data_IF_527428186576
#
_entry.id   IF_527428186576
#
_cell.length_a   1.000
_cell.length_b   1.000
_cell.length_c   1.000
_cell.angle_alpha   90.00
_cell.angle_beta   90.00
_cell.angle_gamma   90.00
#
_symmetry.space_group_name_H-M   'P 1'
#
loop_
_entity.id
_entity.type
_entity.pdbx_description
1 polymer ?
#
# COMPACT_ATOMS: atom_id res chain seq x y z
N UNK A 1 24.25 16.80 -15.31
CA UNK A 1 23.14 16.97 -14.26
C UNK A 1 22.20 16.57 -14.40
N UNK A 2 21.53 16.65 -15.40
CA UNK A 2 20.20 16.62 -15.90
C UNK A 2 19.86 15.18 -16.10
N UNK A 3 21.15 14.68 -16.60
CA UNK A 3 21.65 13.32 -16.99
C UNK A 3 21.61 12.39 -15.65
N UNK A 4 22.06 12.65 -14.86
CA UNK A 4 22.14 12.49 -13.35
C UNK A 4 20.35 12.11 -12.76
N UNK A 5 20.03 13.27 -12.94
CA UNK A 5 18.81 13.37 -12.06
C UNK A 5 17.89 12.29 -12.68
N UNK A 6 17.74 11.98 -14.13
CA UNK A 6 17.10 11.27 -14.94
C UNK A 6 17.61 10.10 -14.52
N UNK A 7 19.28 9.47 -14.82
CA UNK A 7 19.27 8.03 -13.95
C UNK A 7 18.65 8.11 -12.79
N UNK A 8 19.08 8.92 -12.21
CA UNK A 8 18.75 8.33 -10.51
C UNK A 8 17.04 7.78 -10.46
N UNK A 9 16.60 9.37 -11.32
CA UNK A 9 14.99 9.09 -11.31
C UNK A 9 14.36 7.42 -12.08
N UNK A 10 15.17 7.30 -12.69
CA UNK A 10 15.06 5.83 -13.36
C UNK A 10 15.45 4.84 -12.65
N UNK A 11 16.50 5.11 -11.69
CA UNK A 11 16.68 3.36 -10.44
C UNK A 11 15.69 3.77 -9.58
N UNK A 12 14.99 4.64 -9.48
CA UNK A 12 14.09 4.86 -7.84
C UNK A 12 13.75 3.46 -8.15
N UNK A 13 12.76 2.44 -8.96
CA UNK A 13 12.66 1.39 -8.43
C UNK A 13 13.21 0.17 -8.42
N UNK A 14 15.05 0.05 -8.30
CA UNK A 14 15.84 -0.58 -7.53
C UNK A 14 15.48 -0.84 -6.05
N UNK A 15 15.57 -2.01 -5.27
CA UNK A 15 14.72 -2.67 -4.31
C UNK A 15 15.65 -2.03 -3.29
N UNK A 16 17.15 -1.32 -3.71
CA UNK A 16 18.20 -0.69 -2.72
C UNK A 16 17.79 0.77 -2.54
N UNK A 17 16.95 1.61 -3.44
CA UNK A 17 16.08 3.01 -3.11
C UNK A 17 15.33 2.68 -2.65
N UNK A 18 14.29 1.66 -3.20
CA UNK A 18 13.02 1.62 -1.95
C UNK A 18 13.62 1.10 -0.67
N UNK A 19 14.09 0.86 -0.09
CA UNK A 19 14.85 0.26 1.23
C UNK A 19 15.18 1.95 1.54
N UNK A 20 15.98 2.48 1.37
CA UNK A 20 16.05 3.06 1.95
C UNK A 20 15.45 4.69 1.97
N UNK A 21 14.12 4.65 1.03
CA UNK A 21 13.26 5.63 1.09
C UNK A 21 12.25 5.05 2.55
N UNK A 22 12.17 3.62 2.13
CA UNK A 22 11.28 3.34 3.72
C UNK A 22 12.16 3.46 4.95
N UNK A 23 13.33 3.83 4.70
CA UNK A 23 13.69 4.03 6.11
C UNK A 23 13.49 5.31 6.51
N UNK A 24 14.06 6.33 5.33
CA UNK A 24 13.84 7.85 5.55
C UNK A 24 12.35 8.23 6.05
N UNK A 25 11.21 7.16 5.32
CA UNK A 25 10.53 7.67 5.72
C UNK A 25 9.65 7.34 7.36
N UNK A 26 10.22 6.15 7.53
CA UNK A 26 10.19 5.32 9.07
C UNK A 26 10.74 6.70 10.21
N UNK A 27 12.35 7.36 9.93
CA UNK A 27 12.33 8.26 10.57
C UNK A 27 11.99 9.60 10.48
N UNK A 28 10.57 9.57 9.73
CA UNK A 28 9.74 10.90 9.72
C UNK A 28 10.20 11.79 8.27
N UNK A 29 10.53 11.16 7.34
CA UNK A 29 11.27 12.06 6.21
C UNK A 29 9.72 11.78 5.50
N UNK A 30 9.07 13.28 5.18
CA UNK A 30 7.96 12.82 4.70
C UNK A 30 7.60 12.95 2.79
N UNK A 31 8.60 13.73 2.80
CA UNK A 31 8.98 13.71 1.46
C UNK A 31 9.71 12.31 0.60
N UNK A 32 10.03 11.73 1.61
CA UNK A 32 10.01 9.98 1.26
C UNK A 32 9.47 9.43 1.08
N UNK A 33 7.83 9.60 1.34
CA UNK A 33 6.66 9.09 0.98
C UNK A 33 6.29 9.40 -0.45
N UNK A 34 6.53 10.82 -0.77
CA UNK A 34 6.44 11.25 -2.32
C UNK A 34 7.16 10.17 -3.32
N UNK A 35 8.76 10.27 -2.96
CA UNK A 35 9.28 9.13 -3.68
C UNK A 35 8.82 7.50 -3.35
N UNK A 36 8.37 7.23 -2.79
CA UNK A 36 7.48 5.32 -2.63
C UNK A 36 6.23 5.28 -3.07
N UNK A 37 5.40 6.44 -2.84
CA UNK A 37 3.94 6.18 -3.78
C UNK A 37 4.35 5.75 -5.25
N UNK A 38 4.45 6.70 -5.80
CA UNK A 38 4.48 6.02 -7.77
C UNK A 38 5.12 5.01 -7.64
N UNK A 39 6.02 4.63 -7.11
CA UNK A 39 7.09 2.98 -7.43
C UNK A 39 5.94 2.18 -6.93
N UNK A 40 5.42 1.95 -5.93
CA UNK A 40 4.91 0.74 -5.06
C UNK A 40 3.32 0.84 -5.52
N UNK A 41 2.34 2.24 -5.78
CA UNK A 41 1.40 1.99 -6.48
C UNK A 41 1.05 0.93 -7.50
N UNK A 42 2.01 0.70 -8.14
CA UNK A 42 1.23 -0.43 -9.13
C UNK A 42 1.12 -2.02 -8.27
N UNK A 43 2.19 -2.04 -7.98
CA UNK A 43 2.34 -3.55 -6.77
C UNK A 43 1.33 -3.57 -5.77
N UNK A 44 0.83 -2.38 -5.18
CA UNK A 44 -0.28 -2.27 -4.30
C UNK A 44 -1.37 -2.54 -5.08
N UNK A 45 -1.49 -2.00 -6.34
CA UNK A 45 -2.77 -2.09 -6.90
C UNK A 45 -3.09 -3.87 -7.50
N UNK A 46 -2.08 -4.54 -7.66
CA UNK A 46 -2.02 -5.89 -8.34
C UNK A 46 -2.32 -6.18 -6.86
N UNK A 47 -2.05 -6.34 -5.79
CA UNK A 47 -2.14 -6.62 -4.55
C UNK A 47 -3.93 -6.55 -4.18
N UNK A 48 -4.17 -5.26 -3.97
CA UNK A 48 -5.66 -5.20 -4.02
C UNK A 48 -6.45 -5.83 -5.04
N UNK A 49 -6.22 -6.29 -6.43
CA UNK A 49 -7.17 -6.92 -7.60
C UNK A 49 -7.22 -8.61 -7.11
N UNK A 50 -5.57 -8.93 -6.72
CA UNK A 50 -5.51 -10.04 -6.23
C UNK A 50 -6.60 -10.56 -5.03
N UNK A 51 -6.33 -9.47 -3.94
CA UNK A 51 -7.50 -9.85 -2.84
C UNK A 51 -8.94 -9.64 -3.19
N UNK A 52 -9.26 -8.87 -3.70
CA UNK A 52 -10.68 -8.89 -4.63
C UNK A 52 -11.24 -10.30 -4.98
N UNK A 53 -10.18 -10.43 -6.03
CA UNK A 53 -10.31 -11.63 -6.73
C UNK A 53 -10.82 -12.87 -5.78
N UNK A 54 -10.65 -13.24 -5.06
CA UNK A 54 -10.65 -13.92 -3.97
C UNK A 54 -11.73 -13.55 -2.83
N UNK A 55 -12.46 -12.71 -3.17
CA UNK A 55 -13.46 -12.40 -2.07
C UNK A 55 -14.87 -12.82 -2.79
N UNK A 56 -16.10 -13.07 -2.46
CA UNK A 56 -16.68 -13.43 -3.14
C UNK A 56 -17.56 -12.36 -4.15
N UNK A 57 -18.30 -12.55 -4.76
CA UNK A 57 -19.29 -11.62 -5.71
C UNK A 57 -20.38 -11.05 -4.55
N UNK A 58 -20.47 -9.65 -4.81
CA UNK A 58 -20.91 -8.74 -4.06
C UNK A 58 -20.44 -7.93 -3.68
N UNK A 59 -18.62 -8.08 -3.57
CA UNK A 59 -18.36 -6.90 -2.66
C UNK A 59 -17.79 -5.68 -3.40
N UNK A 60 -18.18 -4.57 -3.11
CA UNK A 60 -18.40 -2.85 -3.76
C UNK A 60 -17.11 -2.64 -3.57
N UNK A 61 -16.01 -3.13 -2.94
CA UNK A 61 -14.75 -2.16 -2.76
C UNK A 61 -13.98 -2.14 -3.86
N UNK A 62 -13.88 -1.14 -4.26
CA UNK A 62 -12.83 -1.04 -6.10
C UNK A 62 -11.48 -1.00 -5.24
N UNK A 63 -10.42 -1.82 -6.02
CA UNK A 63 -8.87 -1.73 -5.82
C UNK A 63 -8.59 -0.69 -5.60
N UNK A 64 -8.78 0.66 -6.28
CA UNK A 64 -8.32 1.92 -6.13
C UNK A 64 -8.48 2.36 -4.42
N UNK A 65 -9.81 2.15 -3.89
CA UNK A 65 -10.08 2.56 -2.75
C UNK A 65 -9.26 1.54 -1.92
N UNK A 66 -9.11 0.34 -2.17
CA UNK A 66 -8.96 -0.77 -1.05
C UNK A 66 -7.34 0.02 -1.21
N UNK A 67 -6.49 0.79 -1.87
CA UNK A 67 -5.30 1.07 -1.68
C UNK A 67 -5.17 1.98 -1.41
N UNK A 68 -6.00 2.71 -1.18
CA UNK A 68 -6.18 4.50 -0.39
C UNK A 68 -6.62 4.12 1.17
N UNK A 69 -7.53 2.84 1.00
CA UNK A 69 -7.76 2.74 2.82
C UNK A 69 -6.54 2.18 3.21
N UNK A 70 -5.83 1.14 2.38
CA UNK A 70 -4.39 0.51 3.15
C UNK A 70 -3.58 1.27 3.30
N UNK A 71 -3.56 2.76 2.32
CA UNK A 71 -2.55 3.43 2.87
C UNK A 71 -2.84 4.10 3.48
N UNK A 72 -3.68 4.47 3.80
CA UNK A 72 -3.94 5.32 5.52
C UNK A 72 -3.85 4.61 6.22
N UNK A 73 -4.15 3.73 6.42
CA UNK A 73 -3.09 2.76 7.90
C UNK A 73 -2.27 2.92 7.78
N UNK A 74 -1.42 2.62 6.50
CA UNK A 74 0.37 2.53 6.90
C UNK A 74 0.71 3.97 7.37
N UNK A 75 0.31 4.81 6.77
CA UNK A 75 0.46 6.25 7.27
C UNK A 75 0.50 6.50 8.26
N UNK A 76 -0.85 6.00 9.27
CA UNK A 76 -0.98 6.26 10.28
C UNK A 76 -0.30 5.30 11.19
N UNK A 77 0.45 4.60 10.91
CA UNK A 77 1.18 3.46 11.33
C UNK A 77 2.94 3.97 11.59
N UNK A 78 2.88 5.12 11.40
CA UNK A 78 4.34 6.17 12.03
C UNK A 78 5.77 5.07 12.75
N UNK A 79 5.22 4.11 13.56
CA UNK A 79 5.98 3.12 14.59
C UNK A 79 6.45 2.36 13.24
N UNK A 80 5.56 1.56 12.53
CA UNK A 80 6.20 0.84 11.63
C UNK A 80 7.21 1.09 10.80
N UNK A 81 8.66 0.39 11.02
CA UNK A 81 9.89 0.51 10.76
C UNK A 81 9.52 -0.55 9.27
N UNK A 82 9.64 -0.61 7.92
CA UNK A 82 9.66 -1.76 6.79
C UNK A 82 11.08 -1.55 6.16
N UNK A 83 11.65 -3.03 6.69
CA UNK A 83 12.49 -3.31 6.53
C UNK A 83 13.45 -3.17 5.13
N UNK A 84 12.34 -3.44 4.60
CA UNK A 84 12.63 -3.06 2.92
C UNK A 84 11.18 -3.50 1.74
N UNK A 85 11.15 -3.34 0.79
CA UNK A 85 9.98 -3.52 -0.05
C UNK A 85 9.15 -4.70 0.34
N UNK A 86 9.76 -6.56 -0.25
CA UNK A 86 8.88 -7.14 0.76
C UNK A 86 8.22 -7.00 1.48
N UNK A 87 8.73 -6.75 2.58
CA UNK A 87 8.27 -6.46 4.08
C UNK A 87 7.02 -5.47 3.82
N UNK A 88 7.07 -4.25 3.28
CA UNK A 88 6.08 -3.31 3.33
C UNK A 88 4.85 -4.03 2.55
N UNK A 89 5.34 -4.55 1.50
CA UNK A 89 4.17 -5.07 0.64
C UNK A 89 3.31 -6.66 1.34
N UNK A 90 3.95 -7.47 2.39
CA UNK A 90 3.56 -8.00 2.93
C UNK A 90 2.57 -7.49 4.16
N UNK A 91 3.07 -6.69 4.73
CA UNK A 91 1.97 -5.82 5.40
C UNK A 91 0.60 -4.65 5.27
N UNK A 92 1.20 -4.54 3.67
CA UNK A 92 0.16 -3.89 2.89
C UNK A 92 -0.79 -4.76 2.68
N UNK A 93 -0.29 -6.52 2.03
CA UNK A 93 -1.35 -7.16 1.99
C UNK A 93 -2.18 -7.69 3.19
N UNK A 94 -1.73 -7.76 4.46
CA UNK A 94 -2.20 -8.09 5.54
C UNK A 94 -3.36 -6.87 5.86
N UNK A 95 -3.35 -5.63 6.04
CA UNK A 95 -3.79 -4.55 5.98
C UNK A 95 -5.01 -4.84 5.25
N UNK A 96 -5.18 -5.20 3.78
CA UNK A 96 -5.84 -5.07 2.93
C UNK A 96 -6.99 -6.02 3.20
N UNK A 97 -6.54 -7.62 3.93
CA UNK A 97 -7.14 -8.67 3.43
C UNK A 97 -7.99 -8.22 5.35
N UNK A 98 -8.00 -7.28 5.85
CA UNK A 98 -8.24 -6.44 7.17
C UNK A 98 -9.11 -6.09 6.73
N UNK A 99 -8.99 -4.95 6.30
CA UNK A 99 -9.91 -4.19 5.61
C UNK A 99 -11.14 -4.73 4.98
N UNK A 100 -10.91 -6.07 3.63
CA UNK A 100 -12.27 -6.61 3.54
C UNK A 100 -12.74 -7.54 4.19
N UNK A 101 -12.20 -8.17 5.30
CA UNK A 101 -12.91 -8.83 6.34
C UNK A 101 -14.19 -7.78 7.22
N UNK A 102 -13.49 -6.36 7.26
CA UNK A 102 -13.87 -5.68 7.86
C UNK A 102 -14.97 -5.46 7.30
N UNK A 103 -14.92 -4.83 6.01
CA UNK A 103 -15.93 -4.49 4.85
C UNK A 103 -17.28 -5.48 4.42
N UNK A 104 -16.64 -6.80 4.84
CA UNK A 104 -17.92 -7.96 4.66
C UNK A 104 -18.76 -7.79 5.51
N UNK A 105 -18.28 -7.62 7.37
CA UNK A 105 -18.92 -7.96 8.51
C UNK A 105 -19.73 -6.90 8.50
N UNK A 106 -19.57 -5.22 7.90
CA UNK A 106 -20.29 -4.17 8.20
C UNK A 106 -21.54 -4.29 7.00
N UNK A 107 -20.91 -4.92 5.71
CA UNK A 107 -21.95 -4.98 4.60
C UNK A 107 -23.04 -6.24 5.29
N UNK A 108 -22.30 -7.16 6.16
CA UNK A 108 -23.78 -8.43 6.49
C UNK A 108 -24.46 -8.22 7.70
N UNK A 109 -23.83 -6.97 8.44
CA UNK A 109 -24.69 -6.67 9.89
C UNK A 109 -25.48 -5.90 8.99
N UNK A 110 -25.74 -4.44 7.98
CA UNK A 110 -26.56 -3.97 7.63
C UNK A 110 -27.09 -5.02 7.16
N UNK A 111 -27.03 -5.95 6.48
CA UNK A 111 -28.09 -6.67 5.40
C UNK A 111 -28.97 -7.42 6.49
N UNK A 112 -28.61 -7.68 7.93
CA UNK A 112 -28.83 -8.53 8.88
C UNK A 112 -29.80 -8.04 9.99
N UNK A 113 -29.48 -6.13 9.90
CA UNK A 113 -30.07 -4.95 10.85
C UNK A 113 -31.29 -4.92 9.81
N UNK A 114 -31.42 -4.14 8.86
CA UNK A 114 -32.63 -4.33 7.33
C UNK A 114 -33.36 -5.39 7.90
#
# INVERSE_FOLDING_TARGET
MIEEEVSAAARSDEPGDVTRWLEAWGAGDVAAFDRLFPILYPELKRLANRQLHQERAGHTLQPTALVHEAFLELVGQRRARFENRQHFLAVAAFVMRRILTEHARAHTAVKRGG
#
